data_IF_869187351817
#
_entry.id   IF_869187351817
#
_cell.length_a   1.000
_cell.length_b   1.000
_cell.length_c   1.000
_cell.angle_alpha   90.00
_cell.angle_beta   90.00
_cell.angle_gamma   90.00
#
_symmetry.space_group_name_H-M   'P 1'
#
loop_
_entity.id
_entity.type
_entity.pdbx_description
1 polymer ?
#
# COMPACT_ATOMS: atom_id res chain seq x y z
N UNK A 1 -14.55 -7.05 16.82
CA UNK A 1 -14.56 -5.88 16.00
C UNK A 1 -13.97 -6.79 14.80
N UNK A 2 -13.49 -8.00 14.40
CA UNK A 2 -13.02 -8.79 13.12
C UNK A 2 -14.01 -9.19 12.55
N UNK A 3 -15.06 -9.65 12.46
CA UNK A 3 -15.81 -10.49 11.45
C UNK A 3 -16.92 -9.24 10.82
N UNK A 4 -17.58 -8.20 11.21
CA UNK A 4 -18.02 -7.28 11.08
C UNK A 4 -17.58 -6.72 9.78
N UNK A 5 -16.64 -5.80 10.09
CA UNK A 5 -15.32 -5.00 9.30
C UNK A 5 -14.64 -5.73 8.33
N UNK A 6 -14.63 -7.19 8.13
CA UNK A 6 -13.57 -8.04 7.56
C UNK A 6 -14.96 -8.34 6.07
N UNK A 7 -16.19 -8.44 6.59
CA UNK A 7 -17.07 -8.77 5.79
C UNK A 7 -17.71 -7.76 4.61
N UNK A 8 -18.09 -6.35 5.30
CA UNK A 8 -17.52 -5.15 4.80
C UNK A 8 -16.95 -5.09 4.03
N UNK A 9 -15.66 -5.13 4.43
CA UNK A 9 -14.38 -5.17 3.07
C UNK A 9 -14.34 -6.27 1.96
N UNK A 10 -15.01 -7.27 2.28
CA UNK A 10 -14.92 -8.43 1.29
C UNK A 10 -16.30 -7.74 0.03
N UNK A 11 -17.33 -6.93 1.03
CA UNK A 11 -18.49 -6.91 0.28
C UNK A 11 -17.72 -5.83 -0.85
N UNK A 12 -17.37 -4.85 -0.46
CA UNK A 12 -16.70 -3.33 -1.18
C UNK A 12 -15.40 -4.08 -2.03
N UNK A 13 -14.61 -4.82 -1.84
CA UNK A 13 -13.98 -5.60 -2.87
C UNK A 13 -14.35 -6.65 -3.68
N UNK A 14 -15.68 -6.94 -3.21
CA UNK A 14 -16.05 -7.89 -4.57
C UNK A 14 -16.70 -7.20 -5.40
N UNK A 15 -17.06 -5.83 -5.38
CA UNK A 15 -18.28 -4.82 -5.77
C UNK A 15 -17.17 -4.09 -6.64
N UNK A 16 -15.34 -4.65 -6.64
CA UNK A 16 -15.03 -3.75 -7.51
C UNK A 16 -14.33 -4.22 -9.12
N UNK A 17 -14.06 -3.45 -10.09
CA UNK A 17 -13.68 -3.73 -11.40
C UNK A 17 -12.58 -5.09 -10.84
N UNK A 18 -12.50 -6.22 -11.99
CA UNK A 18 -11.37 -6.88 -11.84
C UNK A 18 -9.95 -6.86 -11.64
N UNK A 19 -9.92 -5.72 -12.32
CA UNK A 19 -8.69 -5.17 -12.75
C UNK A 19 -7.76 -4.04 -11.15
N UNK A 20 -8.92 -4.05 -10.90
CA UNK A 20 -8.89 -2.89 -8.93
C UNK A 20 -8.57 -3.66 -7.96
N UNK A 21 -9.26 -5.19 -8.50
CA UNK A 21 -9.21 -6.37 -7.43
C UNK A 21 -7.28 -6.74 -7.40
N UNK A 22 -7.27 -6.95 -8.73
CA UNK A 22 -5.92 -7.25 -9.45
C UNK A 22 -4.44 -6.02 -8.19
N UNK A 23 -5.00 -4.93 -8.74
CA UNK A 23 -4.18 -3.87 -8.11
C UNK A 23 -4.17 -3.67 -6.70
N UNK A 24 -5.28 -4.13 -6.40
CA UNK A 24 -5.37 -4.06 -4.50
C UNK A 24 -4.38 -5.05 -3.95
N UNK A 25 -4.64 -6.41 -4.41
CA UNK A 25 -4.09 -7.84 -4.57
C UNK A 25 -2.43 -7.52 -4.61
N UNK A 26 -1.95 -6.90 -5.38
CA UNK A 26 -0.56 -6.37 -5.84
C UNK A 26 -0.10 -5.56 -5.14
N UNK A 27 -0.80 -4.58 -4.32
CA UNK A 27 -0.13 -3.75 -3.73
C UNK A 27 0.13 -3.79 -2.27
N UNK A 28 -1.08 -4.52 -1.98
CA UNK A 28 -1.07 -4.98 -0.50
C UNK A 28 0.38 -6.52 -0.36
N UNK A 29 0.38 -7.41 -1.29
CA UNK A 29 1.54 -8.09 -1.68
C UNK A 29 2.87 -7.28 -2.01
N UNK A 30 2.95 -6.47 -2.26
CA UNK A 30 4.31 -5.24 -2.78
C UNK A 30 4.54 -4.84 -0.97
N UNK A 31 3.68 -4.19 -0.49
CA UNK A 31 3.66 -4.05 1.02
C UNK A 31 4.23 -4.52 2.01
N UNK A 32 3.92 -5.86 1.77
CA UNK A 32 3.97 -7.05 2.73
C UNK A 32 5.38 -7.28 2.64
N UNK A 33 5.78 -7.25 1.44
CA UNK A 33 7.59 -7.72 0.80
C UNK A 33 7.97 -6.63 1.66
N UNK A 34 7.82 -5.30 1.00
CA UNK A 34 8.89 -4.21 1.61
C UNK A 34 8.75 -3.82 3.26
N UNK A 35 7.61 -4.46 4.08
CA UNK A 35 8.15 -4.48 5.39
C UNK A 35 9.33 -5.09 5.75
N UNK A 36 9.60 -6.34 5.18
CA UNK A 36 10.35 -7.74 5.66
C UNK A 36 11.50 -7.41 4.90
N UNK A 37 11.25 -6.32 3.85
CA UNK A 37 12.99 -6.77 2.95
C UNK A 37 13.69 -5.73 3.80
N UNK A 38 14.71 -6.00 3.97
CA UNK A 38 16.02 -5.60 4.17
C UNK A 38 17.05 -4.97 3.32
N UNK A 39 17.35 -5.46 2.31
CA UNK A 39 18.27 -4.93 0.86
C UNK A 39 17.13 -3.16 0.88
N UNK A 40 18.16 -2.53 1.13
CA UNK A 40 17.90 -1.13 0.79
C UNK A 40 17.28 -0.98 -0.77
N UNK A 41 18.29 -1.17 -1.71
CA UNK A 41 18.25 -1.44 -3.59
C UNK A 41 17.02 -2.29 -3.22
N UNK A 42 16.46 -3.41 -2.95
CA UNK A 42 15.09 -4.29 -3.37
C UNK A 42 14.09 -3.06 -2.59
N UNK A 43 14.36 -2.61 -1.36
CA UNK A 43 13.17 -2.25 -0.80
C UNK A 43 12.74 -0.54 -1.52
N UNK A 44 14.30 0.14 -2.35
CA UNK A 44 13.74 1.20 -3.17
C UNK A 44 12.77 0.61 -4.56
N UNK A 45 13.14 -0.45 -4.83
CA UNK A 45 12.20 -0.99 -5.82
C UNK A 45 10.81 -1.69 -5.30
N UNK A 46 10.67 -2.36 -4.85
CA UNK A 46 9.61 -2.41 -4.13
C UNK A 46 8.69 -1.16 -3.77
N UNK A 47 9.24 -0.26 -3.57
CA UNK A 47 8.79 1.37 -2.77
C UNK A 47 7.94 2.27 -4.43
N UNK A 48 8.97 1.96 -5.22
CA UNK A 48 8.89 2.08 -6.83
C UNK A 48 7.31 1.90 -7.77
N UNK A 49 7.31 0.87 -7.19
CA UNK A 49 6.01 -0.38 -7.70
C UNK A 49 5.16 0.22 -6.97
N UNK A 50 5.14 0.25 -5.42
CA UNK A 50 3.66 0.84 -4.90
C UNK A 50 3.42 2.54 -5.33
N UNK A 51 4.73 2.83 -5.54
CA UNK A 51 4.12 4.54 -6.01
C UNK A 51 3.72 4.63 -7.47
N UNK A 52 3.85 3.74 -8.47
CA UNK A 52 3.35 3.57 -9.81
C UNK A 52 1.75 2.90 -9.09
N UNK A 53 1.41 2.44 -8.52
CA UNK A 53 0.03 2.21 -8.23
C UNK A 53 -1.15 3.44 -7.31
N UNK A 54 0.35 4.21 -6.59
CA UNK A 54 -0.16 5.07 -5.94
C UNK A 54 -0.96 6.26 -6.53
N UNK A 55 -0.29 6.22 -7.73
CA UNK A 55 -0.22 7.63 -8.97
C UNK A 55 -1.32 7.25 -9.63
N UNK A 56 -1.15 5.87 -10.26
CA UNK A 56 -2.93 5.48 -10.76
C UNK A 56 -4.39 5.89 -9.99
N UNK A 57 -4.06 5.83 -8.69
CA UNK A 57 -5.31 5.49 -8.22
C UNK A 57 -5.18 7.34 -7.24
N UNK A 58 -4.33 7.93 -7.93
CA UNK A 58 -4.35 9.41 -6.96
C UNK A 58 -4.39 9.13 -5.37
N UNK A 59 -4.09 8.70 -5.08
CA UNK A 59 -3.59 8.33 -3.55
C UNK A 59 -2.31 9.36 -3.05
N UNK A 60 -2.19 9.96 -1.82
CA UNK A 60 -1.44 10.97 -1.22
C UNK A 60 -1.00 9.41 -0.21
N UNK A 61 0.26 8.46 0.05
CA UNK A 61 1.15 7.83 0.53
C UNK A 61 2.13 8.32 1.19
N UNK A 62 2.57 8.25 2.53
CA UNK A 62 4.12 8.29 2.84
C UNK A 62 4.93 7.12 3.34
N UNK A 63 5.70 6.54 2.56
CA UNK A 63 6.51 4.91 3.51
C UNK A 63 7.84 5.74 3.71
N UNK A 64 7.62 5.26 5.31
CA UNK A 64 8.73 5.88 6.38
C UNK A 64 9.50 7.20 6.09
N UNK A 65 10.27 7.57 7.08
CA UNK A 65 10.09 7.31 8.34
C UNK A 65 9.71 8.69 9.50
N UNK A 66 8.94 8.53 10.67
CA UNK A 66 8.41 9.47 11.52
C UNK A 66 9.99 10.58 12.28
N UNK A 67 11.02 10.15 11.31
CA UNK A 67 12.10 11.26 12.02
C UNK A 67 12.17 12.84 11.21
N UNK A 68 11.34 13.24 9.94
CA UNK A 68 11.61 14.34 9.61
C UNK A 68 10.11 15.36 10.03
N UNK A 69 10.01 15.17 10.98
CA UNK A 69 8.99 16.61 11.59
C UNK A 69 10.02 17.59 11.31
N UNK A 70 10.20 18.28 10.67
CA UNK A 70 10.74 19.72 10.93
C UNK A 70 10.64 20.39 12.19
N UNK A 71 10.75 19.85 13.38
CA UNK A 71 10.68 20.78 14.42
C UNK A 71 10.14 22.43 13.73
N UNK A 72 9.78 23.11 14.40
CA UNK A 72 9.76 24.42 13.88
C UNK A 72 9.91 24.84 13.63
N UNK A 73 10.27 26.62 12.69
CA UNK A 73 10.72 27.02 12.46
C UNK A 73 9.84 28.32 12.32
#
# INVERSE_FOLDING_TARGET
>A
MRDYEQQLFLQFFNSLAPAVQRDIKHYLFVYDMYLDEQNQKARETLLGEMHMLERKYNLEVTHGNKNKQPAGS
#
